data_IF_985168247646
#
_entry.id   IF_985168247646
#
_cell.length_a   1.000
_cell.length_b   1.000
_cell.length_c   1.000
_cell.angle_alpha   90.00
_cell.angle_beta   90.00
_cell.angle_gamma   90.00
#
_symmetry.space_group_name_H-M   'P 1'
#
loop_
_entity.id
_entity.type
_entity.pdbx_description
1 polymer ?
#
# COMPACT_ATOMS: atom_id res chain seq x y z
N UNK A 1 9.86 -10.59 -46.59
CA UNK A 1 9.12 -10.09 -45.93
C UNK A 1 7.71 -10.80 -45.41
N UNK A 2 7.70 -11.47 -44.48
CA UNK A 2 6.33 -11.94 -44.04
C UNK A 2 5.66 -10.70 -43.10
N UNK A 3 4.54 -10.41 -43.57
CA UNK A 3 3.26 -9.52 -42.87
C UNK A 3 2.87 -10.17 -41.44
N UNK A 4 3.56 -9.09 -40.32
CA UNK A 4 2.86 -9.29 -39.02
C UNK A 4 1.36 -8.65 -39.39
N UNK A 5 0.63 -9.63 -39.06
CA UNK A 5 -0.89 -9.59 -39.08
C UNK A 5 -1.01 -9.15 -37.87
N UNK A 6 -1.31 -8.24 -37.15
CA UNK A 6 -1.76 -6.95 -36.42
C UNK A 6 -3.25 -7.94 -36.00
N UNK A 7 -3.07 -8.34 -34.92
CA UNK A 7 -4.26 -8.91 -34.28
C UNK A 7 -5.38 -7.58 -34.03
N UNK A 8 -6.24 -7.60 -34.44
CA UNK A 8 -6.91 -6.60 -34.00
C UNK A 8 -7.79 -6.20 -32.69
N UNK A 9 -7.84 -5.73 -31.37
CA UNK A 9 -7.85 -5.36 -30.31
C UNK A 9 -9.28 -6.24 -30.13
N UNK A 10 -9.68 -7.57 -30.00
CA UNK A 10 -10.66 -7.45 -29.44
C UNK A 10 -10.92 -7.05 -28.18
N UNK A 11 -12.37 -6.17 -28.29
CA UNK A 11 -12.71 -5.51 -27.15
C UNK A 11 -13.31 -5.85 -25.96
N UNK A 12 -11.60 -5.84 -24.90
CA UNK A 12 -11.32 -6.30 -23.36
C UNK A 12 -12.41 -5.65 -22.77
N UNK A 13 -13.28 -6.20 -22.08
CA UNK A 13 -13.99 -5.47 -20.81
C UNK A 13 -12.83 -5.02 -20.29
N UNK A 14 -12.44 -3.68 -19.95
CA UNK A 14 -11.71 -2.95 -19.25
C UNK A 14 -12.33 -2.52 -17.51
N UNK A 15 -12.12 -2.72 -16.74
CA UNK A 15 -12.33 -2.55 -15.75
C UNK A 15 -12.45 -1.72 -15.36
N UNK A 16 -13.15 -0.87 -14.52
CA UNK A 16 -13.59 0.34 -14.39
C UNK A 16 -12.75 0.73 -13.84
N UNK A 17 -12.58 1.79 -13.60
CA UNK A 17 -11.34 3.07 -13.00
C UNK A 17 -11.79 2.71 -11.49
N UNK A 18 -11.45 3.17 -9.91
CA UNK A 18 -11.13 2.91 -8.72
C UNK A 18 -12.59 4.15 -8.50
N UNK A 19 -11.98 4.87 -8.78
CA UNK A 19 -13.10 6.01 -8.71
C UNK A 19 -14.31 6.09 -9.15
N UNK A 20 -14.59 5.37 -10.07
CA UNK A 20 -15.85 4.91 -10.75
C UNK A 20 -16.67 3.92 -10.08
N UNK A 21 -15.69 2.60 -9.30
CA UNK A 21 -16.45 1.72 -8.52
C UNK A 21 -16.65 2.55 -7.59
N UNK A 22 -15.76 3.30 -6.64
CA UNK A 22 -16.47 4.26 -5.39
C UNK A 22 -17.77 4.94 -5.44
N UNK A 23 -17.92 5.49 -6.93
CA UNK A 23 -18.99 6.26 -7.05
C UNK A 23 -20.40 5.19 -7.45
N UNK A 24 -19.91 3.97 -8.02
CA UNK A 24 -21.34 3.03 -7.91
C UNK A 24 -21.51 2.87 -6.48
N UNK A 25 -20.30 2.54 -5.62
CA UNK A 25 -21.02 1.83 -4.36
C UNK A 25 -21.34 3.09 -3.75
N UNK A 26 -21.39 3.96 -3.89
CA UNK A 26 -21.55 5.41 -3.13
C UNK A 26 -23.96 5.44 -3.35
N UNK A 27 -23.72 5.20 -4.58
CA UNK A 27 -25.10 4.76 -5.55
C UNK A 27 -25.97 3.95 -4.82
N UNK A 28 -25.20 2.71 -4.94
CA UNK A 28 -25.52 1.30 -4.46
C UNK A 28 -25.83 1.77 -2.79
N UNK A 29 -25.31 2.12 -1.89
CA UNK A 29 -25.27 2.23 -0.67
C UNK A 29 -26.25 3.66 -0.39
N UNK A 30 -26.54 4.91 -1.29
CA UNK A 30 -27.62 5.76 -1.04
C UNK A 30 -28.88 4.59 -1.32
N UNK A 31 -28.96 4.05 -1.98
CA UNK A 31 -29.94 3.07 -2.04
C UNK A 31 -30.51 1.89 -1.22
N UNK A 32 -29.59 1.77 -0.40
CA UNK A 32 -29.62 0.53 0.30
C UNK A 32 -30.15 1.58 1.50
N UNK A 33 -30.10 3.02 2.08
CA UNK A 33 -30.35 3.82 2.49
C UNK A 33 -32.21 4.01 2.63
N UNK A 34 -32.79 3.42 1.20
CA UNK A 34 -34.18 3.81 1.61
C UNK A 34 -35.33 2.16 1.37
N UNK A 35 -34.10 1.40 1.17
CA UNK A 35 -34.99 0.10 1.84
C UNK A 35 -34.25 -0.71 3.71
N UNK A 36 -33.53 -0.65 3.58
CA UNK A 36 -32.83 -1.05 5.16
C UNK A 36 -33.23 0.08 5.93
N UNK A 37 -33.52 -0.21 7.16
CA UNK A 37 -33.85 0.40 8.15
C UNK A 37 -32.43 0.64 9.31
N UNK A 38 -32.43 1.92 10.06
CA UNK A 38 -31.30 2.04 11.06
C UNK A 38 -31.37 1.24 12.29
N UNK A 39 -30.29 0.49 12.20
CA UNK A 39 -30.19 -0.11 13.58
C UNK A 39 -28.61 0.59 14.66
N UNK A 40 -29.18 0.11 15.79
CA UNK A 40 -27.95 0.82 16.84
C UNK A 40 -27.53 -0.81 17.69
N UNK A 41 -26.32 -0.18 18.32
CA UNK A 41 -25.91 -1.60 19.45
C UNK A 41 -25.77 -0.76 20.78
N UNK A 42 -26.17 -1.51 21.73
CA UNK A 42 -25.32 -0.80 22.85
C UNK A 42 -23.70 -1.33 23.20
N UNK A 43 -23.08 -0.50 23.44
CA UNK A 43 -21.73 -0.22 23.97
C UNK A 43 -21.50 -0.67 25.44
N UNK A 44 -20.51 -2.26 25.66
CA UNK A 44 -19.95 -2.34 26.50
C UNK A 44 -18.43 -2.16 27.38
N UNK A 45 -18.29 -1.66 28.27
CA UNK A 45 -16.85 -1.42 28.83
C UNK A 45 -16.04 -3.07 28.75
N UNK A 46 -15.44 -3.54 27.77
CA UNK A 46 -14.42 -4.41 28.02
C UNK A 46 -12.72 -4.34 28.75
N UNK A 47 -12.74 -4.61 29.69
CA UNK A 47 -11.30 -4.50 30.69
C UNK A 47 -10.56 -5.72 29.56
N UNK A 48 -9.02 -5.45 29.43
CA UNK A 48 -8.13 -6.13 28.66
C UNK A 48 -6.77 -5.44 29.06
N UNK A 49 -6.07 -6.93 29.64
CA UNK A 49 -5.07 -6.22 30.03
C UNK A 49 -3.36 -6.46 29.17
N UNK A 50 -2.90 -5.45 29.04
CA UNK A 50 -1.68 -5.03 28.06
C UNK A 50 -0.68 -4.44 28.83
N UNK A 51 0.19 -5.36 28.91
CA UNK A 51 1.63 -5.16 29.74
C UNK A 51 1.20 -4.80 31.59
N UNK A 52 0.49 -5.72 31.80
CA UNK A 52 0.59 -5.66 33.44
C UNK A 52 -0.83 -4.59 34.04
N UNK A 53 -1.13 -3.88 32.84
CA UNK A 53 -2.55 -2.44 33.44
C UNK A 53 -3.59 -2.88 32.04
N UNK A 54 -4.26 -3.01 33.49
CA UNK A 54 -6.00 -2.80 32.87
C UNK A 54 -6.36 -1.56 31.98
N UNK A 55 -6.41 -1.56 30.79
CA UNK A 55 -6.90 -0.86 29.68
C UNK A 55 -8.76 -1.29 29.84
N UNK A 56 -9.18 0.01 29.91
CA UNK A 56 -10.85 -0.18 29.23
C UNK A 56 -10.88 -0.35 27.78
N UNK A 57 -11.84 -0.54 26.93
CA UNK A 57 -12.39 -0.59 25.94
C UNK A 57 -13.94 -0.53 25.68
N UNK A 58 -14.39 0.66 25.13
CA UNK A 58 -15.77 0.39 24.83
C UNK A 58 -15.82 -0.15 23.27
N UNK A 59 -16.85 -1.49 23.66
CA UNK A 59 -16.60 -2.11 22.67
C UNK A 59 -17.75 -2.73 22.42
N UNK A 60 -18.38 -3.34 20.90
CA UNK A 60 -20.03 -3.33 21.06
C UNK A 60 -20.41 -4.66 21.98
N UNK A 61 -21.78 -4.71 22.09
CA UNK A 61 -22.69 -6.10 22.55
C UNK A 61 -23.14 -6.45 21.60
N UNK A 62 -22.62 -7.73 20.93
CA UNK A 62 -23.13 -7.96 19.92
C UNK A 62 -24.62 -8.79 19.75
N UNK A 63 -25.17 -8.70 20.98
CA UNK A 63 -26.32 -9.27 21.47
C UNK A 63 -27.50 -8.32 21.71
N UNK A 64 -27.02 -6.93 22.03
CA UNK A 64 -27.66 -5.92 21.47
C UNK A 64 -28.77 -4.61 20.66
N UNK A 65 -28.48 -5.55 19.53
CA UNK A 65 -29.26 -5.17 18.18
C UNK A 65 -30.55 -4.76 18.28
N UNK A 66 -31.12 -3.37 17.71
CA UNK A 66 -32.19 -3.02 17.69
C UNK A 66 -31.99 -2.15 16.59
N UNK A 67 -33.29 -2.53 16.34
CA UNK A 67 -34.08 -1.15 14.69
C UNK A 67 -34.23 -0.34 15.37
N UNK A 68 -34.21 0.91 15.18
CA UNK A 68 -35.36 2.13 15.64
C UNK A 68 -35.95 2.01 15.02
N UNK A 69 -37.07 2.70 16.14
CA UNK A 69 -38.86 2.85 15.79
C UNK A 69 -38.94 4.61 15.94
N UNK A 70 -39.93 4.77 15.16
CA UNK A 70 -40.61 6.10 15.48
C UNK A 70 -42.01 5.95 16.46
N UNK A 71 -42.52 7.19 17.05
CA UNK A 71 -43.46 7.44 17.91
C UNK A 71 -44.82 6.22 17.48
N UNK A 72 -44.79 6.41 16.13
CA UNK A 72 -45.44 5.24 16.01
C UNK A 72 -45.62 3.09 15.87
N UNK A 73 -44.40 3.59 16.09
CA UNK A 73 -43.57 2.04 16.41
C UNK A 73 -43.00 1.18 15.30
N UNK A 74 -42.79 2.03 14.08
CA UNK A 74 -42.17 1.81 12.56
C UNK A 74 -41.06 1.95 12.20
N UNK A 75 -40.52 1.04 11.84
CA UNK A 75 -38.93 1.23 11.39
C UNK A 75 -38.22 2.38 10.91
N UNK A 76 -37.42 3.07 11.69
CA UNK A 76 -37.30 4.45 11.08
C UNK A 76 -35.92 3.98 9.95
N UNK A 77 -35.93 5.05 9.04
CA UNK A 77 -35.05 4.72 7.51
C UNK A 77 -34.52 6.49 7.62
N UNK A 78 -32.91 6.60 7.07
CA UNK A 78 -31.93 7.24 6.93
C UNK A 78 -32.33 7.67 5.72
N UNK A 79 -33.34 8.25 5.08
CA UNK A 79 -32.88 8.03 3.31
C UNK A 79 -31.97 9.58 2.80
N UNK A 80 -30.99 8.83 2.51
CA UNK A 80 -29.52 9.78 1.59
C UNK A 80 -30.50 10.82 0.48
N UNK A 81 -30.60 11.89 0.76
CA UNK A 81 -31.20 12.74 -0.71
C UNK A 81 -29.88 12.55 -1.87
N UNK A 82 -30.01 13.41 -2.52
CA UNK A 82 -29.43 13.82 -3.74
C UNK A 82 -28.34 14.70 -3.06
N UNK A 83 -28.26 16.10 -2.48
CA UNK A 83 -28.11 17.12 -1.87
C UNK A 83 -28.18 17.10 -0.83
N UNK A 84 -27.64 17.70 0.41
CA UNK A 84 -27.95 18.16 1.69
C UNK A 84 -27.11 20.10 1.26
N UNK A 85 -27.77 20.43 2.30
CA UNK A 85 -27.52 21.93 2.58
C UNK A 85 -27.28 21.95 4.58
N UNK A 86 -26.49 22.76 5.46
CA UNK A 86 -26.14 22.66 6.26
C UNK A 86 -25.16 21.24 7.33
N UNK A 87 -25.04 21.24 8.43
CA UNK A 87 -24.79 20.58 9.17
C UNK A 87 -25.35 19.09 9.57
N UNK A 88 -26.36 18.91 8.54
CA UNK A 88 -26.98 17.65 8.21
C UNK A 88 -26.37 16.41 7.80
N UNK A 89 -26.72 15.13 7.56
CA UNK A 89 -26.33 13.78 7.02
C UNK A 89 -25.67 14.08 5.37
N UNK A 90 -24.45 13.94 4.89
CA UNK A 90 -24.65 14.01 3.32
C UNK A 90 -24.83 13.22 2.87
N UNK A 91 -25.79 14.25 1.56
CA UNK A 91 -26.34 13.37 0.29
C UNK A 91 -24.84 13.02 -0.36
N UNK A 92 -25.65 12.37 -1.34
CA UNK A 92 -25.01 11.54 -2.02
C UNK A 92 -23.87 12.36 -3.34
N UNK A 93 -24.49 14.04 -3.37
CA UNK A 93 -23.09 14.40 -4.04
C UNK A 93 -22.27 14.79 -3.39
N UNK A 94 -22.63 15.48 -1.67
CA UNK A 94 -21.71 15.47 -0.86
C UNK A 94 -20.95 15.20 -0.80
N UNK A 95 -21.01 13.43 -0.61
CA UNK A 95 -20.31 12.62 -0.09
C UNK A 95 -18.37 12.96 -0.26
N UNK A 96 -18.11 12.93 -1.42
CA UNK A 96 -16.83 13.25 -1.89
C UNK A 96 -15.87 14.50 -0.98
N UNK A 97 -16.78 15.44 -0.97
CA UNK A 97 -16.31 16.66 0.20
C UNK A 97 -16.23 16.70 1.06
N UNK A 98 -17.28 16.04 1.74
CA UNK A 98 -17.54 15.44 2.95
C UNK A 98 -16.33 14.75 3.62
N UNK A 99 -16.33 13.41 2.90
CA UNK A 99 -15.53 12.78 3.13
C UNK A 99 -14.06 12.60 3.15
N UNK A 100 -13.33 13.88 2.03
CA UNK A 100 -12.42 14.76 2.20
C UNK A 100 -11.87 15.30 3.30
N UNK A 101 -12.84 16.21 3.73
CA UNK A 101 -13.12 17.07 4.98
C UNK A 101 -12.95 16.07 6.20
N UNK A 102 -13.11 14.96 6.74
CA UNK A 102 -14.21 14.53 7.71
C UNK A 102 -12.46 14.33 8.35
N UNK A 103 -13.06 14.34 9.79
CA UNK A 103 -11.48 13.73 11.02
C UNK A 103 -10.61 15.21 11.66
N UNK A 104 -9.68 14.63 11.37
CA UNK A 104 -8.53 15.49 12.24
C UNK A 104 -7.27 15.11 11.88
N UNK A 105 -5.98 15.72 12.09
CA UNK A 105 -4.91 15.62 11.86
C UNK A 105 -4.56 13.73 12.77
N UNK A 106 -5.42 13.04 13.47
CA UNK A 106 -5.08 12.01 14.28
C UNK A 106 -5.44 10.81 14.08
N UNK A 107 -6.48 11.01 12.93
CA UNK A 107 -7.17 9.66 12.51
C UNK A 107 -8.42 10.20 11.24
N UNK A 108 -8.10 9.21 10.59
CA UNK A 108 -9.63 9.35 9.37
C UNK A 108 -9.06 9.95 8.12
N UNK A 109 -9.95 10.66 7.62
CA UNK A 109 -9.80 10.97 6.00
C UNK A 109 -8.41 11.77 6.15
N UNK A 110 -8.98 13.14 6.98
CA UNK A 110 -7.91 14.18 6.23
C UNK A 110 -6.47 13.64 7.14
N UNK A 111 -6.44 13.47 8.04
CA UNK A 111 -5.08 12.79 8.78
C UNK A 111 -4.41 11.68 7.74
N UNK A 112 -5.28 11.04 7.52
CA UNK A 112 -4.49 10.12 6.51
C UNK A 112 -4.22 10.20 5.37
N UNK A 113 -4.56 11.28 4.79
CA UNK A 113 -4.57 12.32 3.44
C UNK A 113 -3.12 12.80 3.89
N UNK A 114 -3.14 13.62 5.03
CA UNK A 114 -2.26 14.53 4.88
C UNK A 114 -0.54 14.02 5.05
N UNK A 115 -0.68 12.66 5.86
CA UNK A 115 0.63 11.69 6.18
C UNK A 115 0.52 10.84 4.76
N UNK A 116 0.03 10.57 3.94
CA UNK A 116 -0.06 9.83 2.49
C UNK A 116 1.02 11.06 1.82
N UNK A 117 0.59 12.21 1.93
CA UNK A 117 1.21 13.29 0.95
C UNK A 117 2.24 13.74 1.54
N UNK A 118 2.25 13.61 2.83
CA UNK A 118 4.36 13.97 3.27
C UNK A 118 4.59 12.93 3.04
N UNK A 119 4.27 11.58 3.86
CA UNK A 119 5.07 10.06 2.79
C UNK A 119 5.84 10.15 1.49
N UNK A 120 4.79 10.62 0.64
CA UNK A 120 5.27 10.27 -0.90
C UNK A 120 6.43 11.17 -1.02
N UNK A 121 5.68 12.78 -0.63
CA UNK A 121 6.68 13.75 -0.94
C UNK A 121 8.45 13.32 -0.33
N UNK A 122 8.59 12.73 0.88
CA UNK A 122 9.65 12.40 1.13
C UNK A 122 10.26 11.01 0.69
N UNK A 123 9.63 10.39 0.04
CA UNK A 123 10.20 9.14 -0.75
C UNK A 123 10.74 9.67 -1.94
N UNK A 124 9.62 10.46 -2.72
CA UNK A 124 10.15 11.63 -3.43
C UNK A 124 11.33 12.00 -3.63
N UNK A 125 11.50 12.48 -2.41
CA UNK A 125 13.25 12.81 -2.81
C UNK A 125 13.87 12.18 -2.21
N UNK A 126 13.41 10.85 -1.71
CA UNK A 126 14.55 9.32 -1.69
C UNK A 126 14.90 9.03 -2.68
N UNK A 127 13.96 8.76 -3.78
CA UNK A 127 13.93 8.09 -4.77
C UNK A 127 14.87 8.90 -5.93
N UNK A 128 14.58 10.30 -5.75
CA UNK A 128 15.56 11.37 -6.80
C UNK A 128 17.11 10.98 -6.35
N UNK A 129 17.19 10.72 -5.41
CA UNK A 129 18.83 10.37 -4.99
C UNK A 129 19.27 9.66 -5.95
N UNK A 130 18.61 8.45 -6.59
CA UNK A 130 18.96 7.09 -7.28
C UNK A 130 19.75 6.46 -6.54
N UNK A 131 19.94 6.47 -5.08
CA UNK A 131 20.74 5.52 -4.12
C UNK A 131 20.77 4.63 -4.12
N UNK A 132 19.02 4.18 -4.18
CA UNK A 132 18.24 2.92 -4.00
C UNK A 132 18.88 2.03 -5.34
N UNK A 133 18.47 3.10 -5.89
CA UNK A 133 18.65 1.77 -7.57
C UNK A 133 20.46 2.04 -7.79
N UNK A 134 21.27 2.52 -7.27
CA UNK A 134 22.99 2.71 -7.02
C UNK A 134 23.21 1.06 -6.48
N UNK A 135 22.30 1.35 -5.43
CA UNK A 135 22.48 0.22 -4.48
C UNK A 135 22.49 -1.29 -4.99
N UNK A 136 21.66 -0.95 -5.71
CA UNK A 136 20.91 -2.74 -6.10
C UNK A 136 22.23 -2.83 -7.14
N UNK A 137 22.52 -1.67 -8.05
CA UNK A 137 23.32 -2.43 -8.75
C UNK A 137 24.49 -2.72 -8.19
N UNK A 138 25.26 -1.83 -6.61
CA UNK A 138 26.09 -2.52 -6.14
C UNK A 138 25.93 -3.48 -5.66
N UNK A 139 25.15 -3.83 -5.11
CA UNK A 139 24.80 -5.39 -4.48
C UNK A 139 24.95 -6.37 -5.79
N UNK A 140 24.54 -6.11 -7.22
CA UNK A 140 24.78 -6.80 -8.08
C UNK A 140 25.87 -7.30 -8.34
N UNK A 141 26.98 -6.22 -8.21
CA UNK A 141 28.28 -6.36 -8.95
C UNK A 141 28.55 -7.26 -7.73
N UNK A 142 29.01 -7.07 -6.79
CA UNK A 142 29.17 -7.81 -5.48
C UNK A 142 29.09 -8.85 -5.69
N UNK A 143 27.77 -9.59 -5.99
CA UNK A 143 26.98 -10.90 -6.14
C UNK A 143 28.05 -11.34 -7.25
N UNK A 144 28.48 -10.50 -8.15
CA UNK A 144 28.82 -11.16 -9.37
C UNK A 144 29.82 -12.27 -9.16
N UNK A 145 29.82 -13.71 -9.62
CA UNK A 145 30.93 -14.78 -9.37
C UNK A 145 30.34 -15.62 -8.38
N UNK A 146 28.90 -15.40 -7.88
CA UNK A 146 28.39 -16.33 -7.04
C UNK A 146 27.12 -16.33 -7.42
N UNK A 147 26.66 -17.41 -8.50
CA UNK A 147 25.96 -17.15 -8.97
C UNK A 147 24.11 -17.81 -8.26
N UNK A 148 24.88 -18.31 -7.44
CA UNK A 148 23.62 -19.53 -6.83
C UNK A 148 22.90 -18.12 -6.08
N UNK A 149 23.91 -17.30 -5.30
CA UNK A 149 23.47 -16.52 -4.90
C UNK A 149 22.58 -15.11 -4.82
N UNK A 150 22.62 -15.12 -6.19
CA UNK A 150 22.23 -13.73 -7.28
C UNK A 150 20.72 -14.18 -6.85
N UNK A 151 19.94 -14.71 -7.65
CA UNK A 151 18.14 -14.93 -7.34
C UNK A 151 17.70 -14.51 -5.66
N UNK A 152 18.84 -14.97 -4.83
CA UNK A 152 18.06 -15.14 -3.59
C UNK A 152 18.41 -13.51 -2.77
N UNK A 153 19.48 -13.10 -3.13
CA UNK A 153 19.43 -12.20 -2.71
C UNK A 153 18.62 -10.89 -3.46
N UNK A 154 18.23 -11.10 -4.60
CA UNK A 154 17.49 -9.76 -5.66
C UNK A 154 16.31 -10.50 -5.01
N UNK A 155 15.58 -11.57 -5.01
CA UNK A 155 13.94 -11.81 -4.53
C UNK A 155 13.85 -11.59 -3.35
N UNK A 156 14.48 -11.61 -2.34
CA UNK A 156 14.36 -11.61 -0.63
C UNK A 156 14.43 -9.49 -0.87
N UNK A 157 15.87 -8.96 -1.22
CA UNK A 157 15.44 -7.48 -1.26
C UNK A 157 13.99 -6.44 -2.30
N UNK A 158 13.70 -7.43 -3.35
CA UNK A 158 13.17 -6.83 -4.06
C UNK A 158 11.07 -7.21 -3.10
N UNK A 159 11.39 -8.43 -2.17
CA UNK A 159 10.11 -8.56 -2.01
C UNK A 159 10.50 -7.45 -0.42
N UNK A 160 11.71 -7.71 -0.08
CA UNK A 160 11.60 -6.76 1.71
C UNK A 160 11.34 -5.03 0.89
N UNK A 161 11.32 -4.76 -0.43
CA UNK A 161 11.42 -3.20 -0.96
C UNK A 161 9.72 -3.28 -0.88
N UNK A 162 8.91 -4.20 -1.34
CA UNK A 162 7.59 -4.30 -1.54
C UNK A 162 6.86 -3.88 -0.25
N UNK A 163 7.66 -4.85 1.00
CA UNK A 163 6.90 -4.85 1.98
C UNK A 163 7.15 -3.60 3.13
N UNK A 164 8.18 -3.04 3.02
CA UNK A 164 8.47 -1.93 3.78
C UNK A 164 8.43 -0.75 2.86
N UNK A 165 8.46 -0.47 0.99
CA UNK A 165 8.68 0.55 0.91
C UNK A 165 7.51 0.63 -0.07
N UNK A 166 6.66 -0.45 -0.92
CA UNK A 166 6.01 -0.26 -2.14
C UNK A 166 6.32 -0.12 -2.71
N UNK A 167 7.38 -0.61 -3.37
CA UNK A 167 8.59 0.24 -4.55
C UNK A 167 7.80 -0.54 -5.49
N UNK A 168 6.61 -0.95 -5.93
CA UNK A 168 6.07 -1.59 -6.74
C UNK A 168 6.49 -1.39 -8.43
N UNK A 169 6.36 0.64 -8.80
CA UNK A 169 6.42 0.98 -9.67
C UNK A 169 8.00 1.50 -10.25
N UNK A 170 8.83 1.05 -9.26
CA UNK A 170 10.28 1.48 -9.32
C UNK A 170 10.67 0.11 -10.54
N UNK A 171 10.20 -1.63 -9.83
CA UNK A 171 10.57 -2.41 -9.60
C UNK A 171 10.43 -3.11 -11.11
N UNK A 172 9.24 -2.11 -11.64
CA UNK A 172 9.45 -2.11 -13.76
C UNK A 172 10.75 -1.76 -13.97
N UNK A 173 10.91 -0.58 -13.75
CA UNK A 173 12.67 0.18 -14.33
C UNK A 173 13.62 -0.53 -13.99
N UNK A 174 13.82 -1.21 -12.67
CA UNK A 174 14.73 -2.49 -12.35
C UNK A 174 14.96 -4.09 -13.44
N UNK A 175 13.23 -3.91 -13.56
CA UNK A 175 13.54 -5.50 -14.31
C UNK A 175 14.12 -5.02 -16.01
N UNK A 176 13.85 -4.10 -16.42
CA UNK A 176 14.74 -3.08 -17.75
C UNK A 176 15.86 -3.19 -17.55
N UNK A 177 16.48 -3.11 -16.59
CA UNK A 177 18.23 -2.45 -16.40
C UNK A 177 18.81 -3.62 -15.70
N UNK A 178 18.12 -4.74 -15.35
CA UNK A 178 18.62 -6.07 -14.78
C UNK A 178 18.49 -7.48 -16.29
N UNK A 179 17.18 -6.98 -17.08
CA UNK A 179 17.32 -8.03 -17.95
C UNK A 179 18.55 -8.64 -18.55
N UNK A 180 19.28 -7.14 -19.35
CA UNK A 180 20.48 -7.78 -19.77
C UNK A 180 21.27 -8.69 -18.92
N UNK A 181 21.70 -8.24 -17.74
CA UNK A 181 22.18 -8.95 -16.79
C UNK A 181 22.43 -10.57 -16.63
N UNK A 182 21.09 -10.87 -16.28
CA UNK A 182 20.14 -11.88 -15.88
C UNK A 182 20.32 -13.02 -17.10
N UNK A 183 20.11 -12.56 -18.49
CA UNK A 183 20.12 -13.39 -19.85
C UNK A 183 21.65 -13.14 -19.56
N UNK A 184 22.83 -12.49 -19.57
CA UNK A 184 23.75 -12.67 -19.91
C UNK A 184 24.65 -13.61 -19.03
N UNK A 185 24.27 -13.98 -17.76
CA UNK A 185 23.96 -15.40 -16.75
C UNK A 185 23.30 -16.45 -17.11
N UNK A 186 23.08 -16.49 -17.92
CA UNK A 186 22.15 -18.12 -18.54
C UNK A 186 20.96 -18.33 -17.91
N UNK A 187 20.92 -16.99 -17.38
CA UNK A 187 19.30 -16.78 -17.04
C UNK A 187 17.98 -16.58 -17.87
N UNK A 188 16.92 -16.13 -17.70
CA UNK A 188 16.29 -15.20 -18.96
C UNK A 188 15.24 -14.53 -18.21
N UNK A 189 14.70 -13.21 -19.40
CA UNK A 189 13.76 -11.90 -18.99
C UNK A 189 12.77 -12.58 -17.87
N UNK A 190 12.29 -13.18 -18.20
CA UNK A 190 11.18 -14.07 -17.29
C UNK A 190 11.96 -14.21 -15.98
N UNK A 191 12.47 -14.86 -15.39
CA UNK A 191 13.73 -14.79 -14.24
C UNK A 191 13.97 -13.33 -13.82
N UNK A 192 14.29 -12.35 -14.64
CA UNK A 192 14.67 -10.97 -13.65
C UNK A 192 12.71 -9.96 -13.73
N UNK A 193 11.98 -10.82 -14.48
CA UNK A 193 10.54 -10.31 -14.15
C UNK A 193 9.99 -11.05 -12.70
N UNK A 194 10.66 -11.88 -12.60
CA UNK A 194 9.68 -12.54 -11.39
C UNK A 194 10.58 -12.29 -10.11
N UNK A 195 12.24 -11.86 -9.90
CA UNK A 195 13.21 -11.68 -9.15
C UNK A 195 13.03 -10.33 -8.97
N UNK A 196 12.43 -9.52 -9.95
CA UNK A 196 12.03 -8.07 -9.42
C UNK A 196 10.38 -7.39 -9.47
N UNK A 197 9.83 -7.51 -10.15
CA UNK A 197 8.13 -7.20 -9.87
C UNK A 197 7.72 -7.95 -8.86
N UNK A 198 7.70 -9.51 -9.32
CA UNK A 198 6.58 -10.54 -9.07
C UNK A 198 7.34 -10.36 -7.47
N UNK A 199 8.26 -10.37 -6.99
CA UNK A 199 8.88 -10.14 -5.53
C UNK A 199 8.98 -9.09 -4.98
N UNK A 200 8.60 -8.23 -5.37
CA UNK A 200 8.38 -6.84 -4.88
C UNK A 200 6.17 -7.41 -4.55
N UNK A 201 5.44 -7.54 -5.35
CA UNK A 201 3.95 -7.86 -5.25
C UNK A 201 4.09 -8.63 -4.29
N UNK A 202 5.04 -9.57 -3.52
CA UNK A 202 4.61 -10.85 -2.93
C UNK A 202 4.74 -9.77 -1.87
N UNK A 203 5.69 -9.22 -1.47
CA UNK A 203 6.24 -8.19 -0.45
C UNK A 203 5.07 -7.43 -0.17
N UNK A 204 4.78 -6.58 -1.27
CA UNK A 204 3.26 -5.62 -0.83
C UNK A 204 2.04 -6.44 -0.49
N UNK A 205 1.91 -7.82 -1.10
CA UNK A 205 0.57 -8.26 -0.28
C UNK A 205 0.62 -8.48 0.84
N UNK A 206 1.78 -9.24 1.79
CA UNK A 206 2.36 -10.01 2.50
C UNK A 206 2.50 -9.00 3.62
N UNK A 207 2.19 -7.69 3.56
CA UNK A 207 3.15 -6.29 4.43
C UNK A 207 2.68 -6.04 5.35
N UNK A 208 3.61 -5.91 6.45
CA UNK A 208 3.98 -5.31 8.06
C UNK A 208 3.78 -4.25 7.98
N UNK A 209 4.21 -3.09 7.20
CA UNK A 209 4.90 -2.02 7.32
C UNK A 209 4.60 -0.72 6.42
N UNK A 210 4.36 -1.42 5.15
CA UNK A 210 4.29 -0.40 3.83
C UNK A 210 2.83 0.66 3.85
N UNK A 211 3.67 2.08 4.30
CA UNK A 211 2.78 3.16 4.60
C UNK A 211 1.78 3.37 3.60
N UNK A 212 1.63 2.80 1.87
CA UNK A 212 0.71 3.50 0.90
C UNK A 212 -0.60 2.23 1.27
N UNK A 213 -0.31 1.16 1.82
CA UNK A 213 -1.95 -0.18 1.99
C UNK A 213 -2.18 -0.44 3.49
N UNK A 214 -0.91 -0.88 4.00
CA UNK A 214 -1.32 -1.48 5.40
C UNK A 214 -1.38 -0.45 6.47
N UNK A 215 -0.65 0.68 6.27
CA UNK A 215 -0.54 1.97 7.50
C UNK A 215 -1.95 2.96 7.01
N UNK A 216 -2.04 2.93 5.97
CA UNK A 216 -3.62 3.28 5.96
C UNK A 216 -4.98 2.72 6.19
N UNK A 217 -4.76 1.92 5.31
CA UNK A 217 -6.09 0.28 6.14
C UNK A 217 -6.36 0.44 7.65
N UNK A 218 -5.31 0.32 8.30
CA UNK A 218 -5.20 0.39 9.45
C UNK A 218 -6.22 1.59 10.57
N UNK A 219 -5.38 3.12 9.79
CA UNK A 219 -5.87 4.52 10.09
C UNK A 219 -7.56 4.48 9.95
N UNK A 220 -7.62 3.83 8.65
CA UNK A 220 -9.36 3.89 8.38
C UNK A 220 -10.37 2.78 9.00
N UNK A 221 -9.44 1.95 9.59
CA UNK A 221 -9.78 0.93 10.65
C UNK A 221 -10.03 1.21 11.91
N UNK A 222 -8.98 2.34 11.94
CA UNK A 222 -9.25 2.95 13.72
C UNK A 222 -8.17 1.80 14.45
N UNK A 223 -7.25 1.06 13.83
CA UNK A 223 -6.75 -0.12 14.83
C UNK A 223 -4.71 0.90 14.75
N UNK A 224 -4.36 0.07 15.93
CA UNK A 224 -3.03 1.13 16.22
C UNK A 224 -2.22 0.11 14.43
N UNK A 225 -1.50 1.49 14.61
CA UNK A 225 -0.34 1.26 13.30
C UNK A 225 0.48 0.40 13.79
N UNK A 226 1.11 -0.62 12.76
CA UNK A 226 1.65 -1.83 12.99
C UNK A 226 1.32 -2.91 13.56
N UNK A 227 -0.27 -2.82 14.33
CA UNK A 227 -0.61 -4.05 14.73
C UNK A 227 -1.10 -5.20 14.01
N UNK A 228 -0.52 -6.34 14.99
CA UNK A 228 -0.28 -7.63 14.09
C UNK A 228 0.71 -7.65 13.18
N UNK A 229 1.98 -7.18 13.09
CA UNK A 229 3.18 -6.74 12.78
C UNK A 229 3.98 -8.21 12.65
N UNK A 230 3.61 -9.05 14.24
CA UNK A 230 4.05 -10.80 13.75
C UNK A 230 3.97 -11.37 13.13
N UNK A 231 2.38 -11.41 13.32
CA UNK A 231 2.06 -12.29 12.29
C UNK A 231 2.16 -11.90 10.34
N UNK A 232 2.21 -10.90 10.26
CA UNK A 232 2.17 -10.26 9.12
C UNK A 232 4.03 -10.50 8.58
N UNK A 233 4.85 -10.81 9.76
CA UNK A 233 6.26 -10.78 9.29
C UNK A 233 6.50 -12.71 9.14
N UNK A 234 5.73 -12.67 9.69
CA UNK A 234 5.72 -14.82 9.50
C UNK A 234 5.26 -14.94 8.35
N UNK A 235 3.91 -14.14 7.83
CA UNK A 235 3.27 -14.54 6.35
C UNK A 235 4.35 -14.31 5.13
N UNK A 236 4.63 -13.22 5.75
CA UNK A 236 5.40 -12.83 4.52
C UNK A 236 7.17 -13.18 4.19
N UNK A 237 7.45 -13.86 5.48
CA UNK A 237 8.45 -14.93 5.04
C UNK A 237 8.07 -16.22 4.29
N UNK A 238 6.79 -16.43 4.47
CA UNK A 238 6.55 -17.43 4.38
C UNK A 238 6.22 -17.87 2.09
N UNK A 239 5.24 -16.49 2.07
CA UNK A 239 5.20 -16.11 1.09
C UNK A 239 6.51 -15.61 0.03
N UNK A 240 7.14 -14.73 0.96
CA UNK A 240 8.70 -14.60 0.14
C UNK A 240 9.14 -16.20 -0.02
N UNK A 241 9.77 -17.47 0.61
CA UNK A 241 9.95 -18.37 0.59
C UNK A 241 9.15 -19.30 -0.35
N UNK A 242 8.03 -19.03 -0.62
CA UNK A 242 7.52 -19.82 -1.54
C UNK A 242 7.88 -19.12 -2.58
N UNK A 243 7.79 -17.74 -2.93
CA UNK A 243 8.00 -17.35 -3.92
C UNK A 243 9.51 -17.54 -4.54
N UNK A 244 10.02 -17.61 -4.01
CA UNK A 244 12.00 -17.63 -3.79
C UNK A 244 11.80 -19.39 -4.08
N UNK A 245 11.47 -20.71 -3.58
CA UNK A 245 11.32 -21.50 -3.99
C UNK A 245 11.26 -21.91 -5.86
N UNK A 246 10.06 -21.50 -5.93
CA UNK A 246 9.32 -21.17 -7.26
C UNK A 246 10.62 -20.69 -8.25
N UNK A 247 11.11 -19.73 -7.98
CA UNK A 247 11.94 -19.10 -9.06
C UNK A 247 13.35 -19.72 -9.44
N UNK A 248 13.86 -20.02 -8.10
CA UNK A 248 14.96 -20.59 -8.03
C UNK A 248 15.08 -22.23 -8.79
N UNK A 249 13.82 -22.97 -9.07
CA UNK A 249 13.44 -23.88 -9.60
C UNK A 249 13.24 -23.64 -10.94
N UNK A 250 12.61 -22.45 -11.43
CA UNK A 250 12.39 -22.28 -12.81
C UNK A 250 13.71 -21.41 -13.31
N UNK A 251 14.73 -20.97 -12.32
CA UNK A 251 15.56 -19.96 -13.55
C UNK A 251 16.49 -21.32 -13.38
N UNK A 252 16.90 -22.18 -12.72
CA UNK A 252 17.78 -23.49 -12.72
C UNK A 252 17.47 -24.86 -13.93
N UNK A 253 16.22 -24.34 -13.91
CA UNK A 253 15.42 -25.27 -15.16
C UNK A 253 16.03 -24.88 -16.41
N UNK A 254 15.41 -23.13 -16.65
CA UNK A 254 16.16 -22.13 -17.64
C UNK A 254 17.70 -22.71 -18.32
N UNK A 255 18.29 -22.48 -17.21
CA UNK A 255 20.14 -22.32 -17.10
C UNK A 255 20.29 -23.28 -17.60
N UNK A 256 19.84 -24.51 -17.25
CA UNK A 256 20.35 -25.94 -17.80
C UNK A 256 20.16 -26.28 -18.90
N UNK A 257 19.00 -25.86 -19.44
CA UNK A 257 17.90 -25.61 -20.72
C UNK A 257 17.51 -24.62 -20.97
N UNK A 258 18.53 -23.70 -21.97
CA UNK A 258 17.99 -21.99 -22.50
C UNK A 258 16.88 -22.18 -23.41
N UNK A 259 16.80 -23.33 -23.89
CA UNK A 259 15.13 -23.58 -25.05
C UNK A 259 13.92 -23.96 -24.59
N UNK A 260 14.35 -24.05 -22.69
CA UNK A 260 13.05 -24.21 -22.28
C UNK A 260 12.39 -22.78 -22.57
N UNK A 261 13.24 -21.53 -21.82
CA UNK A 261 12.61 -20.28 -21.87
C UNK A 261 11.64 -20.20 -22.87
N UNK A 262 10.45 -19.62 -22.44
CA UNK A 262 9.41 -19.14 -23.88
C UNK A 262 9.64 -18.34 -24.17
N UNK A 263 11.17 -17.15 -23.54
CA UNK A 263 11.36 -15.88 -24.28
C UNK A 263 12.44 -15.96 -24.61
N UNK A 264 12.95 -17.64 -24.83
CA UNK A 264 14.07 -17.16 -25.48
C UNK A 264 14.85 -16.60 -26.83
N UNK A 265 13.72 -16.64 -27.96
CA UNK A 265 13.97 -15.81 -29.14
C UNK A 265 13.78 -14.62 -28.89
N UNK A 266 12.98 -13.68 -28.19
CA UNK A 266 13.18 -12.16 -27.64
C UNK A 266 14.42 -12.18 -26.76
N UNK A 267 14.70 -12.73 -26.13
CA UNK A 267 15.86 -12.45 -25.27
C UNK A 267 16.83 -12.39 -26.30
N UNK A 268 17.07 -12.78 -27.31
CA UNK A 268 17.98 -12.52 -28.21
C UNK A 268 18.48 -10.80 -28.51
N UNK A 269 17.78 -10.00 -28.00
CA UNK A 269 17.51 -8.73 -28.16
C UNK A 269 18.29 -8.42 -26.94
N UNK A 270 18.43 -8.65 -25.85
CA UNK A 270 19.27 -8.87 -24.55
C UNK A 270 20.38 -9.36 -25.16
N UNK A 271 20.96 -10.57 -25.55
CA UNK A 271 22.01 -11.19 -25.38
C UNK A 271 23.43 -10.15 -26.64
N UNK A 272 22.75 -9.66 -27.92
CA UNK A 272 23.03 -9.13 -28.98
C UNK A 272 23.42 -7.57 -28.26
N UNK A 273 22.62 -6.63 -27.12
CA UNK A 273 23.31 -5.64 -26.79
C UNK A 273 24.05 -6.08 -25.71
N UNK A 274 25.36 -4.69 -25.83
CA UNK A 274 26.58 -4.73 -24.87
C UNK A 274 25.93 -3.92 -23.81
N UNK A 275 25.44 -4.68 -23.20
CA UNK A 275 24.61 -3.73 -21.65
C UNK A 275 26.04 -2.46 -21.01
N UNK A 276 26.28 -1.88 -21.72
CA UNK A 276 26.99 -0.20 -21.01
C UNK A 276 25.86 0.57 -20.43
N UNK A 277 25.39 -0.16 -18.91
CA UNK A 277 24.86 1.07 -18.47
C UNK A 277 25.50 1.73 -17.39
N UNK A 278 25.05 3.08 -17.91
CA UNK A 278 25.94 4.34 -17.34
C UNK A 278 26.27 4.14 -16.19
N UNK A 279 27.47 3.91 -15.38
CA UNK A 279 27.55 3.34 -13.48
C UNK A 279 28.09 4.62 -13.00
N UNK A 280 27.08 4.98 -11.97
CA UNK A 280 27.98 5.77 -11.37
C UNK A 280 28.36 4.97 -10.38
N UNK A 281 29.72 5.11 -9.50
CA UNK A 281 29.94 4.99 -8.58
C UNK A 281 29.13 5.01 -7.34
N UNK A 282 29.01 3.83 -6.69
CA UNK A 282 28.68 3.83 -5.40
C UNK A 282 29.15 5.41 -4.45
N UNK A 283 29.03 6.11 -3.71
CA UNK A 283 29.53 7.33 -3.10
C UNK A 283 29.33 7.28 -2.04
N UNK A 284 30.28 7.93 -1.45
CA UNK A 284 30.08 8.42 0.18
C UNK A 284 28.16 8.70 0.47
N UNK A 285 28.09 9.40 -0.34
CA UNK A 285 26.89 10.31 -0.12
C UNK A 285 25.33 9.09 -0.18
N UNK A 286 25.72 8.11 -1.11
CA UNK A 286 25.11 7.07 -0.90
C UNK A 286 25.17 6.02 -0.20
N UNK A 287 25.99 6.44 0.42
CA UNK A 287 26.35 4.95 2.00
C UNK A 287 25.19 6.02 3.11
N UNK A 288 25.54 7.19 3.23
CA UNK A 288 24.85 7.70 3.99
C UNK A 288 23.28 8.23 4.07
N UNK A 289 22.98 8.41 2.54
CA UNK A 289 21.17 8.18 2.57
C UNK A 289 20.60 6.49 3.13
N UNK A 290 21.41 5.86 2.50
CA UNK A 290 21.30 4.15 3.11
C UNK A 290 21.27 4.30 4.54
N UNK A 291 22.19 4.95 5.45
CA UNK A 291 22.01 5.12 6.73
C UNK A 291 20.70 5.77 7.47
N UNK A 292 20.78 6.65 6.64
CA UNK A 292 19.10 7.63 7.27
C UNK A 292 18.19 7.09 6.99
N UNK A 293 17.95 6.53 6.33
CA UNK A 293 16.85 5.64 5.74
C UNK A 293 16.66 4.47 6.68
N UNK A 294 17.56 3.82 6.90
CA UNK A 294 17.56 2.64 8.18
C UNK A 294 17.93 2.83 9.36
N UNK A 295 17.86 4.24 9.97
CA UNK A 295 17.88 4.25 10.80
C UNK A 295 16.38 5.30 11.34
N UNK A 296 16.19 5.95 10.33
CA UNK A 296 14.25 6.15 10.65
C UNK A 296 13.45 5.20 10.61
N UNK A 297 13.86 3.90 9.86
CA UNK A 297 13.00 2.79 10.20
C UNK A 297 13.42 2.59 11.28
N UNK A 298 14.33 2.25 11.85
CA UNK A 298 14.43 1.47 13.02
C UNK A 298 13.62 2.88 14.42
N UNK A 299 13.82 4.18 13.88
CA UNK A 299 13.00 5.33 14.79
C UNK A 299 11.59 4.75 14.49
N UNK A 300 11.12 4.23 13.70
CA UNK A 300 9.49 4.63 13.08
C UNK A 300 9.05 3.42 14.32
N UNK A 301 9.70 2.04 14.20
CA UNK A 301 9.40 0.77 14.87
C UNK A 301 9.45 1.03 16.15
N UNK A 302 10.98 1.46 17.16
CA UNK A 302 10.57 2.09 18.21
C UNK A 302 9.34 2.79 18.27
N UNK A 303 9.31 4.16 17.85
CA UNK A 303 8.06 5.10 18.05
C UNK A 303 7.13 4.47 18.50
N UNK A 304 6.32 3.45 17.04
CA UNK A 304 5.27 3.07 17.06
C UNK A 304 5.17 1.92 18.37
N UNK A 305 6.05 0.96 19.23
CA UNK A 305 6.37 -0.06 19.45
C UNK A 305 6.09 0.64 21.45
N UNK A 306 6.73 1.16 21.17
CA UNK A 306 7.70 2.13 22.84
C UNK A 306 6.62 3.34 23.13
N UNK A 307 6.55 4.38 21.82
CA UNK A 307 5.88 5.48 22.42
C UNK A 307 4.33 5.52 22.10
N UNK A 308 3.83 4.47 21.29
CA UNK A 308 2.54 4.38 20.60
C UNK A 308 2.17 5.70 19.68
N UNK A 309 3.29 6.10 19.05
CA UNK A 309 3.08 7.00 18.40
C UNK A 309 2.07 6.55 17.08
N UNK A 310 1.76 7.27 16.29
CA UNK A 310 0.10 7.22 15.86
C UNK A 310 1.17 8.40 14.24
N UNK A 311 -0.33 8.85 13.43
CA UNK A 311 -0.21 9.09 12.33
C UNK A 311 0.92 10.57 12.42
N UNK A 312 0.51 11.54 13.42
CA UNK A 312 1.17 12.66 12.85
C UNK A 312 2.22 12.66 12.89
N UNK A 313 3.23 11.79 14.50
CA UNK A 313 4.32 11.73 14.66
C UNK A 313 5.33 10.94 13.28
N UNK A 314 4.69 9.51 13.03
CA UNK A 314 5.31 9.06 12.01
C UNK A 314 5.51 9.94 10.87
N UNK A 315 4.71 10.51 10.42
CA UNK A 315 4.75 11.74 9.57
C UNK A 315 5.98 12.61 9.68
N UNK A 316 6.35 13.09 10.64
CA UNK A 316 7.57 13.55 11.38
C UNK A 316 8.28 13.49 10.94
N UNK A 317 8.65 12.06 11.34
CA UNK A 317 9.48 11.02 11.53
C UNK A 317 9.85 10.80 9.78
N UNK A 318 9.25 10.28 8.68
CA UNK A 318 9.12 10.49 7.06
C UNK A 318 9.51 11.67 6.76
N UNK A 319 9.04 12.87 7.10
CA UNK A 319 9.34 14.09 6.67
C UNK A 319 11.03 14.81 6.88
N UNK A 320 11.36 14.39 8.18
CA UNK A 320 12.44 14.48 8.25
C UNK A 320 13.83 13.78 7.88
N UNK A 321 12.97 12.57 7.96
CA UNK A 321 13.83 11.56 6.61
C UNK A 321 13.98 12.05 5.38
N UNK A 322 12.89 12.54 4.77
CA UNK A 322 13.32 13.36 3.25
C UNK A 322 13.97 14.73 3.17
N UNK A 323 13.95 15.43 4.16
CA UNK A 323 14.61 16.45 4.42
C UNK A 323 15.93 16.16 4.85
N UNK A 324 16.45 15.39 5.20
CA UNK A 324 18.30 14.80 5.71
C UNK A 324 18.54 14.42 4.64
N UNK A 325 17.36 13.35 3.74
CA UNK A 325 18.04 12.82 2.72
C UNK A 325 18.53 14.25 1.35
N UNK A 326 17.61 15.11 1.40
CA UNK A 326 17.75 15.81 0.76
C UNK A 326 18.73 16.67 0.98
N UNK A 327 19.16 17.26 2.18
CA UNK A 327 20.40 17.98 2.08
C UNK A 327 21.49 17.54 1.86
N UNK A 328 22.04 15.87 2.05
CA UNK A 328 22.87 14.98 1.66
C UNK A 328 22.56 14.82 0.21
N UNK A 329 21.94 14.81 -0.34
CA UNK A 329 21.69 14.64 -2.16
C UNK A 329 21.92 15.54 -2.55
N UNK A 330 21.67 17.10 -2.10
CA UNK A 330 22.38 18.27 -2.43
C UNK A 330 23.89 18.74 -2.28
N UNK A 331 24.04 18.23 -1.08
CA UNK A 331 25.74 18.44 -0.67
C UNK A 331 26.67 17.14 -1.35
N UNK A 332 26.22 16.33 -1.96
CA UNK A 332 27.03 15.29 -2.40
C UNK A 332 26.76 15.16 -3.86
N UNK A 333 25.97 16.24 -4.28
CA UNK A 333 25.32 16.37 -5.67
C UNK A 333 24.83 15.08 -6.23
N UNK A 334 24.07 14.03 -5.73
CA UNK A 334 23.50 12.55 -5.90
C UNK A 334 22.50 12.74 -6.85
N UNK A 335 23.01 12.31 -7.80
CA UNK A 335 21.94 12.32 -9.28
C UNK A 335 21.93 13.67 -9.72
N UNK A 336 22.38 14.58 -9.83
CA UNK A 336 22.43 15.73 -10.03
C UNK A 336 21.28 16.90 -9.08
N UNK A 337 20.88 16.48 -7.86
CA UNK A 337 20.50 17.35 -7.03
C UNK A 337 20.71 18.62 -6.57
N UNK A 338 19.66 19.40 -6.99
CA UNK A 338 19.79 20.92 -6.30
C UNK A 338 18.49 21.29 -5.12
N UNK A 339 18.70 22.49 -4.59
CA UNK A 339 17.54 22.61 -3.51
C UNK A 339 16.16 22.42 -4.44
N UNK A 340 16.18 23.08 -5.61
CA UNK A 340 14.87 22.95 -6.31
C UNK A 340 14.64 21.42 -7.07
N UNK A 341 15.54 21.02 -7.13
CA UNK A 341 15.44 19.52 -7.92
C UNK A 341 14.53 18.84 -6.37
N UNK A 342 15.15 18.91 -5.12
CA UNK A 342 14.97 18.80 -3.65
C UNK A 342 13.51 19.15 -3.34
N UNK A 343 12.33 20.21 -3.82
CA UNK A 343 11.43 20.60 -3.95
C UNK A 343 10.46 20.33 -4.66
N UNK A 344 10.96 20.24 -5.55
CA UNK A 344 10.20 19.24 -7.01
C UNK A 344 10.33 17.63 -6.71
N UNK A 345 10.83 17.47 -6.23
CA UNK A 345 10.80 15.97 -5.92
C UNK A 345 10.12 15.38 -5.05
N UNK A 346 10.23 16.37 -4.01
CA UNK A 346 8.91 15.99 -2.74
C UNK A 346 7.38 16.57 -3.44
N UNK A 347 7.06 17.43 -4.25
CA UNK A 347 5.82 17.36 -4.74
C UNK A 347 5.52 16.78 -5.88
N UNK A 348 6.64 16.15 -6.43
CA UNK A 348 6.07 14.71 -7.41
C UNK A 348 5.58 13.68 -6.71
N UNK A 349 6.89 13.27 -5.58
CA UNK A 349 6.40 12.06 -4.83
C UNK A 349 4.96 12.52 -4.02
N UNK A 350 4.64 13.37 -3.53
CA UNK A 350 3.01 13.85 -3.06
C UNK A 350 2.54 13.50 -4.29
N UNK A 351 2.75 13.34 -5.62
CA UNK A 351 1.68 14.19 -6.85
C UNK A 351 0.79 12.45 -6.79
N UNK A 352 1.98 11.39 -6.86
CA UNK A 352 1.70 9.82 -6.76
C UNK A 352 0.41 9.48 -5.70
N UNK A 353 0.79 10.30 -4.91
CA UNK A 353 -0.49 9.96 -3.40
C UNK A 353 -1.42 10.66 -3.79
N UNK A 354 -1.78 11.80 -4.72
CA UNK A 354 -3.42 12.02 -5.05
C UNK A 354 -4.42 11.27 -4.78
N UNK A 355 -4.10 10.29 -5.86
CA UNK A 355 -5.36 8.95 -6.71
C UNK A 355 -5.48 8.54 -5.36
N UNK A 356 -4.47 8.05 -4.18
CA UNK A 356 -4.84 6.82 -2.97
C UNK A 356 -5.18 7.82 -1.77
N UNK A 357 -4.94 9.17 -2.09
CA UNK A 357 -5.74 9.96 -1.27
C UNK A 357 -7.08 10.17 -1.07
N UNK A 358 -7.80 10.32 -2.89
CA UNK A 358 -9.12 10.96 -3.21
C UNK A 358 -9.89 9.22 -3.12
N UNK A 359 -8.96 8.34 -2.91
CA UNK A 359 -10.07 7.42 -2.35
C UNK A 359 -10.23 6.78 -1.05
N UNK A 360 -9.50 7.13 -0.46
CA UNK A 360 -9.67 7.31 0.87
C UNK A 360 -10.16 8.33 1.65
N UNK A 361 -10.73 9.46 1.34
CA UNK A 361 -11.84 10.69 1.39
C UNK A 361 -13.03 10.13 0.94
N UNK A 362 -12.83 9.55 -0.12
CA UNK A 362 -14.39 9.28 -1.09
C UNK A 362 -14.74 8.44 -0.32
N UNK A 363 -13.51 7.02 0.09
CA UNK A 363 -14.55 5.83 1.10
C UNK A 363 -15.35 6.52 2.40
N UNK A 364 -14.28 7.14 3.05
CA UNK A 364 -15.07 7.21 4.46
C UNK A 364 -16.44 8.67 3.81
N UNK A 365 -16.46 9.64 3.54
CA UNK A 365 -17.61 9.71 2.44
C UNK A 365 -18.64 9.42 2.61
N UNK A 366 -18.65 7.65 1.40
CA UNK A 366 -19.41 6.63 1.65
C UNK A 366 -20.32 5.96 3.13
N UNK A 367 -18.82 5.96 3.86
CA UNK A 367 -19.06 5.59 5.29
C UNK A 367 -20.35 6.60 5.98
N UNK A 368 -19.86 7.72 5.74
CA UNK A 368 -20.31 8.74 5.96
C UNK A 368 -22.24 8.89 5.73
N UNK A 369 -22.60 8.03 4.28
CA UNK A 369 -23.75 8.15 3.96
C UNK A 369 -24.45 7.14 4.45
N UNK A 370 -24.14 6.41 5.28
CA UNK A 370 -24.48 4.88 5.84
C UNK A 370 -24.76 5.13 7.24
N UNK A 371 -23.77 6.05 7.69
CA UNK A 371 -23.61 6.20 8.90
C UNK A 371 -22.42 6.15 9.66
N UNK A 372 -21.66 7.20 10.95
CA UNK A 372 -20.10 7.41 10.88
C UNK A 372 -19.56 6.17 11.60
N UNK A 373 -20.09 4.94 11.52
CA UNK A 373 -19.48 3.54 11.93
C UNK A 373 -19.52 3.70 13.56
N UNK A 374 -20.21 3.97 14.17
CA UNK A 374 -20.68 4.10 15.76
C UNK A 374 -21.44 3.34 16.12
N UNK A 375 -20.84 2.40 16.86
CA UNK A 375 -22.11 0.90 17.34
C UNK A 375 -22.94 1.72 18.18
N UNK A 376 -22.96 3.09 18.59
CA UNK A 376 -24.41 3.46 19.28
C UNK A 376 -25.10 4.76 18.50
N UNK A 377 -24.67 4.84 17.23
CA UNK A 377 -25.04 5.81 16.20
C UNK A 377 -26.20 4.86 15.49
N UNK A 378 -27.91 5.03 15.48
CA UNK A 378 -28.49 4.57 14.71
C UNK A 378 -27.86 5.01 13.00
N UNK A 379 -27.81 3.48 12.76
CA UNK A 379 -26.82 3.71 10.99
C UNK A 379 -27.37 2.08 10.63
N UNK A 380 -27.61 2.56 9.01
CA UNK A 380 -27.88 1.43 7.75
C UNK A 380 -26.73 0.46 7.92
N UNK A 381 -25.36 0.79 8.64
CA UNK A 381 -24.36 0.26 8.60
C UNK A 381 -24.56 -1.07 9.36
N UNK A 382 -24.81 -0.53 10.70
CA UNK A 382 -24.97 -1.79 11.68
C UNK A 382 -25.76 -2.53 11.51
N UNK A 383 -26.95 -2.44 10.96
CA UNK A 383 -28.00 -3.04 10.48
C UNK A 383 -27.61 -4.22 9.39
N UNK A 384 -26.68 -3.42 8.83
CA UNK A 384 -25.77 -4.45 7.02
C UNK A 384 -24.88 -5.10 7.83
N UNK A 385 -24.14 -4.82 9.09
CA UNK A 385 -23.16 -5.35 9.33
C UNK A 385 -23.59 -6.44 10.38
N UNK A 386 -25.13 -6.28 11.02
CA UNK A 386 -25.66 -7.72 12.22
C UNK A 386 -26.17 -8.43 11.17
N UNK A 387 -27.11 -8.55 10.05
CA UNK A 387 -27.22 -9.14 8.54
C UNK A 387 -26.00 -9.97 8.86
N UNK A 388 -25.08 -9.74 7.89
CA UNK A 388 -23.66 -10.45 7.76
C UNK A 388 -23.07 -11.46 8.70
N UNK A 389 -23.17 -10.37 9.94
CA UNK A 389 -22.76 -11.59 11.50
C UNK A 389 -23.78 -12.75 11.70
N UNK A 390 -24.57 -12.76 11.25
CA UNK A 390 -25.85 -13.43 11.58
C UNK A 390 -25.57 -14.42 10.30
N UNK A 391 -25.25 -14.02 8.88
CA UNK A 391 -25.26 -15.00 7.91
C UNK A 391 -23.90 -15.92 8.06
N UNK A 392 -22.55 -15.34 8.74
CA UNK A 392 -21.61 -15.87 8.93
C UNK A 392 -21.65 -16.71 10.16
N UNK A 393 -22.06 -16.92 11.36
CA UNK A 393 -22.64 -17.76 12.59
C UNK A 393 -23.46 -18.57 11.97
N UNK A 394 -24.04 -18.21 11.43
CA UNK A 394 -24.80 -19.17 10.43
C UNK A 394 -24.14 -20.43 9.57
N UNK A 395 -23.20 -20.61 9.25
CA UNK A 395 -22.22 -21.17 8.52
C UNK A 395 -21.59 -22.43 9.87
N UNK A 396 -21.43 -21.73 11.17
CA UNK A 396 -20.93 -22.27 12.07
C UNK A 396 -21.61 -23.28 12.52
N UNK A 397 -22.80 -23.34 12.33
CA UNK A 397 -23.97 -24.46 12.89
C UNK A 397 -24.35 -25.31 11.40
N UNK A 398 -24.23 -25.60 10.40
CA UNK A 398 -24.19 -26.09 9.13
C UNK A 398 -22.99 -26.92 9.13
#
# INVERSE_FOLDING_TARGET
>A
MSAITESKPTRRWAMPDTLVIIFFVAILTSLATWVVPVGMFDSQEVQYQVDGQTKTRKVVDPHSFRILTNEAGEPEYHRVQLFTTGDERPGLMNFPFEGLTSGSKYGTAVGIIMFMLVIGGAFGIVMRTGTIDNGILALIRHTRGNEILFIPALFILFSLGGAVFGMGEEAVAFAIIIAPLMVRLGYDSITTVLVTYIATQIGFASSWMNPFCVVVAQGIAGVPVLSGSGLRIVVWVIATMIGLIFTMVYASRVKKNPLLSRVHESDRFFREKQADVEQRPFTFGDWLVLIVLTAVMVWVIWGVIVNAWFIPEIASQFFTMGLVIGIIGVVFRLNGMTVNTMASSFTEGARMMIAPALLVGFAKGILLLVGNGEAGDASVLNTILNSIANAISGLDNA
#
